data_IF_075785688813
#
_entry.id   IF_075785688813
#
_cell.length_a   1.000
_cell.length_b   1.000
_cell.length_c   1.000
_cell.angle_alpha   90.00
_cell.angle_beta   90.00
_cell.angle_gamma   90.00
#
_symmetry.space_group_name_H-M   'P 1'
#
loop_
_entity.id
_entity.type
_entity.pdbx_description
1 polymer ?
#
# COMPACT_ATOMS: atom_id res chain seq x y z
N UNK A 1 -1.61 -18.79 -2.72
CA UNK A 1 -0.70 -18.07 -2.99
C UNK A 1 -1.11 -18.11 -4.34
N UNK A 2 -2.35 -17.07 -4.93
CA UNK A 2 -2.39 -17.20 -6.08
C UNK A 2 -1.46 -15.97 -6.92
N UNK A 3 -0.52 -16.37 -7.68
CA UNK A 3 0.38 -16.10 -9.04
C UNK A 3 -0.47 -16.72 -9.86
N UNK A 4 -1.16 -15.86 -10.37
CA UNK A 4 -1.89 -15.57 -12.04
C UNK A 4 -2.95 -16.76 -11.74
N UNK A 5 -3.66 -17.21 -11.23
CA UNK A 5 -4.74 -17.86 -12.10
C UNK A 5 -5.72 -17.29 -12.05
N UNK A 6 -6.72 -17.64 -13.00
CA UNK A 6 -8.08 -16.42 -13.26
C UNK A 6 -7.88 -14.94 -13.32
N UNK A 7 -6.89 -14.64 -14.11
CA UNK A 7 -6.19 -13.23 -13.85
C UNK A 7 -8.00 -12.24 -15.06
N UNK A 8 -8.14 -13.16 -16.03
CA UNK A 8 -9.55 -13.07 -16.83
C UNK A 8 -10.44 -12.48 -16.22
N UNK A 9 -10.70 -13.38 -15.11
CA UNK A 9 -11.43 -13.20 -14.49
C UNK A 9 -11.78 -12.00 -13.17
N UNK A 10 -10.69 -11.81 -13.09
CA UNK A 10 -10.32 -10.59 -11.88
C UNK A 10 -10.68 -9.36 -12.84
N UNK A 11 -10.03 -9.43 -13.93
CA UNK A 11 -9.91 -8.09 -14.81
C UNK A 11 -11.99 -8.19 -15.77
N UNK A 12 -12.56 -9.07 -15.29
CA UNK A 12 -13.88 -8.80 -15.46
C UNK A 12 -14.36 -8.18 -14.08
N UNK A 13 -14.34 -8.77 -13.34
CA UNK A 13 -14.43 -8.28 -12.28
C UNK A 13 -14.24 -6.50 -11.97
N UNK A 14 -13.31 -6.08 -12.29
CA UNK A 14 -12.65 -5.12 -12.19
C UNK A 14 -13.52 -3.91 -13.31
N UNK A 15 -13.74 -4.65 -14.18
CA UNK A 15 -14.61 -4.32 -15.00
C UNK A 15 -15.93 -3.91 -14.44
N UNK A 16 -16.85 -4.50 -14.70
CA UNK A 16 -17.96 -4.89 -13.92
C UNK A 16 -17.57 -3.30 -12.47
N UNK A 17 -16.89 -3.47 -11.55
CA UNK A 17 -17.02 -2.75 -10.57
C UNK A 17 -16.90 -1.33 -11.03
N UNK A 18 -15.41 -0.99 -11.74
CA UNK A 18 -15.46 0.57 -12.42
C UNK A 18 -17.05 1.11 -12.90
N UNK A 19 -17.71 -0.13 -14.03
CA UNK A 19 -18.95 0.55 -14.00
C UNK A 19 -19.71 1.21 -12.76
N UNK A 20 -19.71 -0.12 -11.85
CA UNK A 20 -20.46 0.35 -10.72
C UNK A 20 -20.97 1.29 -9.65
N UNK A 21 -18.88 1.78 -9.63
CA UNK A 21 -18.36 2.87 -9.13
C UNK A 21 -17.87 2.49 -7.70
N UNK A 22 -17.76 0.76 -7.81
CA UNK A 22 -17.47 0.14 -6.47
C UNK A 22 -16.01 0.50 -5.92
N UNK A 23 -15.51 1.36 -6.24
CA UNK A 23 -13.92 1.48 -6.53
C UNK A 23 -13.04 1.02 -5.31
N UNK A 24 -13.77 0.57 -4.59
CA UNK A 24 -12.79 -0.43 -3.10
C UNK A 24 -13.36 -1.44 -2.61
N UNK A 25 -13.92 -1.96 -3.45
CA UNK A 25 -14.40 -3.12 -2.78
C UNK A 25 -13.41 -4.42 -3.90
N UNK A 26 -13.43 -5.30 -3.55
CA UNK A 26 -12.52 -6.85 -3.64
C UNK A 26 -13.44 -7.10 -5.33
N UNK A 27 -11.84 -7.64 -6.02
CA UNK A 27 -12.23 -8.05 -7.22
C UNK A 27 -11.08 -9.24 -7.71
N UNK A 28 -10.20 -9.80 -6.54
CA UNK A 28 -9.48 -10.64 -6.57
C UNK A 28 -10.91 -12.09 -5.94
N UNK A 29 -10.09 -13.42 -6.60
CA UNK A 29 -11.01 -14.38 -6.31
C UNK A 29 -10.06 -15.61 -5.40
N UNK A 30 -11.25 -15.99 -4.14
CA UNK A 30 -10.88 -17.16 -3.54
C UNK A 30 -10.03 -16.64 -2.08
N UNK A 31 -10.67 -15.35 -1.16
CA UNK A 31 -9.94 -14.61 -0.40
C UNK A 31 -10.66 -15.65 0.98
N UNK A 32 -10.05 -15.50 1.66
CA UNK A 32 -10.33 -16.48 3.00
C UNK A 32 -10.90 -15.61 4.30
N UNK A 33 -12.30 -16.30 4.05
CA UNK A 33 -12.92 -15.43 5.17
C UNK A 33 -12.65 -16.16 6.83
N UNK A 34 -12.92 -14.98 7.61
CA UNK A 34 -12.51 -15.07 9.10
C UNK A 34 -13.32 -14.23 9.96
N UNK A 35 -14.40 -14.88 10.57
CA UNK A 35 -14.86 -14.47 11.67
C UNK A 35 -14.28 -13.31 12.82
N UNK A 36 -14.92 -12.24 13.24
CA UNK A 36 -14.61 -11.24 14.19
C UNK A 36 -13.65 -11.55 15.28
N UNK A 37 -14.36 -12.65 15.64
CA UNK A 37 -13.30 -13.34 16.87
C UNK A 37 -11.66 -13.89 16.52
N UNK A 38 -12.34 -15.02 15.35
CA UNK A 38 -10.88 -15.66 15.09
C UNK A 38 -9.89 -14.37 14.77
N UNK A 39 -10.54 -13.39 14.62
CA UNK A 39 -9.38 -11.58 13.53
C UNK A 39 -8.90 -11.69 14.83
N UNK A 40 -9.83 -11.21 16.21
CA UNK A 40 -8.77 -10.52 17.47
C UNK A 40 -7.75 -11.10 17.82
N UNK A 41 -8.00 -12.87 17.93
CA UNK A 41 -7.23 -13.83 18.50
C UNK A 41 -5.92 -13.87 17.81
N UNK A 42 -6.24 -14.00 16.65
CA UNK A 42 -4.88 -13.59 15.52
C UNK A 42 -3.85 -12.49 16.06
N UNK A 43 -4.56 -11.41 16.14
CA UNK A 43 -4.00 -9.98 16.35
C UNK A 43 -3.53 -10.17 18.17
N UNK A 44 -4.04 -10.36 18.53
CA UNK A 44 -3.41 -10.42 19.90
C UNK A 44 -2.90 -11.41 20.64
N UNK A 45 -2.34 -12.30 19.59
CA UNK A 45 -1.47 -13.41 19.18
C UNK A 45 -0.05 -12.88 18.72
N UNK A 46 -0.65 -12.42 17.79
CA UNK A 46 0.61 -11.50 16.99
C UNK A 46 1.43 -10.38 17.49
N UNK A 47 0.72 -9.45 18.49
CA UNK A 47 1.31 -9.00 19.66
C UNK A 47 2.03 -9.01 20.54
N UNK A 48 1.83 -10.20 20.95
CA UNK A 48 2.17 -11.48 22.30
C UNK A 48 3.36 -11.63 21.73
N UNK A 49 3.22 -12.06 20.42
CA UNK A 49 4.62 -12.85 19.78
C UNK A 49 5.54 -11.48 19.73
N UNK A 50 5.35 -10.66 19.23
CA UNK A 50 6.26 -9.14 18.88
C UNK A 50 7.22 -9.38 20.20
N UNK A 51 6.96 -9.29 21.81
CA UNK A 51 7.65 -9.26 22.80
C UNK A 51 8.85 -10.10 22.95
N UNK A 52 8.65 -10.67 22.25
CA UNK A 52 9.90 -12.22 23.13
C UNK A 52 11.11 -11.78 22.25
N UNK A 53 12.40 -11.67 22.59
CA UNK A 53 13.52 -11.51 21.88
C UNK A 53 14.35 -12.55 20.43
N UNK A 54 12.96 -13.57 20.73
CA UNK A 54 12.72 -14.52 19.26
C UNK A 54 12.38 -13.38 18.63
N UNK A 55 11.60 -12.58 18.73
CA UNK A 55 11.01 -11.88 16.98
C UNK A 55 12.07 -10.71 16.78
N UNK A 56 12.98 -10.13 17.54
CA UNK A 56 13.96 -9.29 17.24
C UNK A 56 14.67 -10.24 16.23
N UNK A 57 15.37 -11.01 16.78
CA UNK A 57 16.17 -11.42 15.55
C UNK A 57 15.50 -12.00 14.73
N UNK A 58 14.20 -12.32 14.67
CA UNK A 58 13.18 -13.18 13.17
C UNK A 58 13.31 -11.86 12.40
N UNK A 59 12.88 -10.72 13.19
CA UNK A 59 12.67 -9.49 12.40
C UNK A 59 13.79 -9.17 11.57
N UNK A 60 15.36 -9.21 12.07
CA UNK A 60 16.08 -8.87 11.25
C UNK A 60 16.66 -9.74 10.65
N UNK A 61 16.35 -11.36 9.79
CA UNK A 61 16.31 -12.23 9.25
C UNK A 61 15.36 -11.61 8.48
N UNK A 62 14.33 -11.40 8.61
CA UNK A 62 13.14 -10.79 7.58
C UNK A 62 13.30 -9.91 7.14
N UNK A 63 13.99 -8.44 7.53
CA UNK A 63 14.18 -7.15 7.30
C UNK A 63 15.54 -7.31 6.27
N UNK A 64 16.16 -8.61 6.42
CA UNK A 64 17.79 -8.45 5.61
C UNK A 64 17.11 -9.19 4.35
N UNK A 65 16.31 -10.39 3.92
CA UNK A 65 15.98 -11.30 3.19
C UNK A 65 15.17 -10.39 2.11
N UNK A 66 14.28 -9.12 3.18
CA UNK A 66 13.46 -8.39 2.52
C UNK A 66 14.05 -7.44 1.27
N UNK A 67 15.25 -7.30 1.85
CA UNK A 67 16.08 -5.89 1.61
C UNK A 67 16.22 -6.90 0.19
N UNK A 68 17.04 -7.85 0.07
CA UNK A 68 17.50 -8.74 -0.95
C UNK A 68 16.53 -8.66 -2.23
N UNK A 69 15.03 -9.26 -1.56
CA UNK A 69 13.89 -9.43 -2.34
C UNK A 69 13.76 -8.23 -3.16
N UNK A 70 13.40 -6.83 -2.50
CA UNK A 70 13.10 -5.57 -2.52
C UNK A 70 14.31 -4.96 -3.44
N UNK A 71 15.05 -4.79 -4.01
CA UNK A 71 16.37 -4.40 -4.52
C UNK A 71 15.95 -5.20 -5.94
N UNK A 72 15.89 -6.96 -5.59
CA UNK A 72 15.69 -7.68 -7.20
C UNK A 72 14.64 -7.44 -7.60
N UNK A 73 13.28 -7.39 -7.01
CA UNK A 73 12.10 -6.70 -7.86
C UNK A 73 11.88 -5.53 -8.05
N UNK A 74 12.36 -4.42 -7.56
CA UNK A 74 12.82 -3.05 -8.01
C UNK A 74 13.90 -2.82 -9.27
N UNK A 75 14.72 -3.71 -9.55
CA UNK A 75 16.41 -2.77 -10.25
C UNK A 75 15.92 -2.10 -11.34
N UNK A 76 14.76 -2.16 -11.91
CA UNK A 76 14.70 -1.09 -12.84
C UNK A 76 13.39 -0.57 -12.48
N UNK A 77 12.86 -0.07 -11.26
CA UNK A 77 12.03 0.86 -10.93
C UNK A 77 12.86 2.11 -10.94
N UNK A 78 12.31 3.12 -11.45
CA UNK A 78 12.81 4.74 -10.93
C UNK A 78 12.15 5.45 -9.83
N UNK A 79 12.53 6.65 -10.01
CA UNK A 79 11.44 7.35 -8.98
C UNK A 79 11.87 8.61 -9.04
N UNK A 80 10.47 9.56 -9.38
CA UNK A 80 10.29 10.93 -9.66
C UNK A 80 9.87 11.76 -8.49
N UNK A 81 10.28 12.80 -8.29
CA UNK A 81 9.53 13.84 -7.31
C UNK A 81 10.53 13.53 -5.84
N UNK A 82 11.71 12.83 -5.53
CA UNK A 82 12.35 12.61 -4.40
C UNK A 82 12.64 14.33 -3.69
N UNK A 83 13.00 15.13 -4.38
CA UNK A 83 13.00 16.36 -3.95
C UNK A 83 12.23 16.67 -2.89
N UNK A 84 10.81 16.48 -3.25
CA UNK A 84 9.78 16.70 -2.18
C UNK A 84 9.80 15.92 -0.56
N UNK A 85 10.84 15.36 -0.49
CA UNK A 85 11.22 14.68 0.19
C UNK A 85 11.83 15.51 1.51
N UNK A 86 12.53 16.54 0.97
CA UNK A 86 13.83 17.70 1.96
C UNK A 86 13.39 18.18 3.01
N UNK A 87 11.95 18.48 3.23
CA UNK A 87 11.47 19.31 4.28
C UNK A 87 11.49 18.04 5.47
N UNK A 88 11.07 16.82 5.61
CA UNK A 88 10.99 15.91 6.65
C UNK A 88 12.40 15.83 6.95
N UNK A 89 12.55 16.07 8.67
CA UNK A 89 13.85 15.88 9.07
C UNK A 89 14.15 14.43 9.51
N UNK A 90 15.91 13.57 9.11
CA UNK A 90 16.02 12.87 9.61
C UNK A 90 15.54 11.89 10.72
N UNK A 91 14.77 12.41 11.69
CA UNK A 91 14.18 11.41 12.52
C UNK A 91 12.45 11.84 12.30
N UNK A 92 11.91 12.05 11.51
CA UNK A 92 10.87 12.60 11.01
C UNK A 92 10.09 11.61 10.21
N UNK A 93 8.83 10.57 11.60
CA UNK A 93 7.80 9.64 10.76
C UNK A 93 6.95 10.26 10.05
N UNK A 94 6.32 9.24 9.18
CA UNK A 94 5.34 9.54 8.38
C UNK A 94 4.70 8.55 7.98
N UNK A 95 3.41 8.83 7.28
CA UNK A 95 2.73 7.96 6.79
C UNK A 95 2.20 7.90 4.95
N UNK A 96 2.71 6.50 4.75
CA UNK A 96 2.95 6.43 3.04
C UNK A 96 1.50 6.51 2.30
N UNK A 97 0.65 6.86 1.38
CA UNK A 97 0.04 6.24 0.94
C UNK A 97 0.26 6.21 -0.63
N UNK A 98 -0.13 5.32 -1.51
CA UNK A 98 -0.37 4.59 -3.11
C UNK A 98 -1.39 4.27 -2.90
N UNK A 99 -1.46 4.23 -4.67
CA UNK A 99 -2.53 3.28 -5.57
C UNK A 99 -1.81 1.49 -5.13
N UNK A 100 -2.75 0.66 -5.23
CA UNK A 100 -2.85 -1.12 -4.74
C UNK A 100 -2.95 -1.65 -5.61
N UNK A 101 -2.27 -2.09 -6.47
CA UNK A 101 -1.94 -2.96 -7.97
C UNK A 101 -1.74 -4.27 -7.89
N UNK A 102 -1.12 -4.39 -7.19
CA UNK A 102 -0.12 -6.20 -7.09
C UNK A 102 0.06 -6.66 -5.81
N UNK A 103 0.18 -7.83 -5.13
CA UNK A 103 0.81 -7.90 -4.07
C UNK A 103 2.09 -8.00 -3.72
N UNK A 104 2.75 -7.14 -4.40
CA UNK A 104 4.32 -6.79 -4.65
C UNK A 104 4.57 -5.62 -4.69
N UNK A 105 3.74 -4.59 -4.70
CA UNK A 105 3.70 -3.44 -5.09
C UNK A 105 4.25 -2.72 -4.01
N UNK A 106 4.05 -3.20 -2.66
CA UNK A 106 4.98 -1.82 -1.30
C UNK A 106 6.40 -2.47 -1.49
N UNK A 107 7.06 -3.18 -2.40
CA UNK A 107 8.69 -3.22 -2.55
C UNK A 107 8.97 -2.31 -3.08
N UNK A 108 8.42 -1.16 -4.26
CA UNK A 108 8.54 0.17 -4.57
C UNK A 108 8.64 1.00 -3.08
N UNK A 109 7.43 0.54 -2.45
CA UNK A 109 7.61 1.72 -1.28
C UNK A 109 8.74 1.76 0.00
N UNK A 110 9.42 0.18 -0.62
CA UNK A 110 10.36 -0.18 0.30
C UNK A 110 11.52 0.35 -0.24
N UNK A 111 11.33 0.35 -1.36
CA UNK A 111 12.63 0.89 -2.06
C UNK A 111 13.03 2.38 -1.94
N UNK A 112 12.12 2.57 -1.59
CA UNK A 112 12.07 4.25 -1.05
C UNK A 112 12.36 4.75 0.09
N UNK A 113 11.72 3.69 1.44
CA UNK A 113 12.17 4.13 2.41
C UNK A 113 13.69 3.50 2.59
N UNK A 114 14.11 2.47 1.51
CA UNK A 114 15.73 2.01 1.99
C UNK A 114 16.44 3.23 1.43
N UNK A 115 16.19 4.07 0.43
CA UNK A 115 16.50 4.88 0.11
C UNK A 115 16.95 6.34 0.69
N UNK A 116 15.98 6.27 1.51
CA UNK A 116 15.86 7.45 2.57
C UNK A 116 16.40 6.62 4.43
N UNK A 117 17.15 5.42 4.22
CA UNK A 117 17.25 5.14 5.42
C UNK A 117 16.32 4.87 6.45
N UNK A 118 15.23 5.09 6.08
CA UNK A 118 14.10 4.49 6.98
C UNK A 118 13.17 2.82 7.06
N UNK A 119 12.90 2.83 8.22
CA UNK A 119 12.35 1.77 8.79
C UNK A 119 10.97 1.35 7.99
N UNK A 120 10.31 0.86 7.08
CA UNK A 120 8.85 1.01 6.92
C UNK A 120 8.00 -0.34 7.55
N UNK A 121 6.80 0.34 8.19
CA UNK A 121 5.92 -0.61 8.50
C UNK A 121 4.82 -0.43 7.39
N UNK A 122 4.05 -1.88 7.37
CA UNK A 122 2.92 -1.88 6.27
C UNK A 122 1.53 -2.32 7.15
N UNK A 123 0.54 -1.65 6.92
CA UNK A 123 -0.90 -2.30 6.95
C UNK A 123 -0.96 -3.21 6.36
N UNK A 124 -1.06 -4.92 7.01
CA UNK A 124 -1.62 -5.50 6.30
C UNK A 124 -3.36 -6.73 6.75
N UNK A 125 -4.17 -6.89 5.93
CA UNK A 125 -4.89 -7.35 6.61
C UNK A 125 -4.75 -8.51 7.40
N UNK A 126 -5.31 -9.14 8.44
CA UNK A 126 -5.10 -10.30 9.31
C UNK A 126 -4.95 -11.48 8.96
N UNK A 127 -5.98 -11.89 7.65
CA UNK A 127 -5.93 -12.94 6.95
C UNK A 127 -4.31 -13.36 6.33
N UNK A 128 -3.47 -12.46 6.19
CA UNK A 128 -2.17 -12.38 5.58
C UNK A 128 -1.27 -13.07 6.79
N UNK A 129 -1.42 -12.80 7.87
CA UNK A 129 -0.87 -13.64 9.17
C UNK A 129 -1.00 -15.32 9.18
N UNK A 130 -2.12 -15.76 8.61
CA UNK A 130 -2.49 -17.02 8.47
C UNK A 130 -1.63 -17.78 6.98
N UNK A 131 -0.77 -17.18 6.61
CA UNK A 131 -0.03 -17.67 5.16
C UNK A 131 1.12 -18.92 5.75
N UNK A 132 1.28 -20.03 5.36
CA UNK A 132 2.53 -20.52 5.59
C UNK A 132 3.80 -20.51 4.66
N UNK A 133 4.44 -20.81 5.59
CA UNK A 133 6.10 -20.86 4.81
C UNK A 133 6.79 -19.67 4.78
N UNK A 134 7.35 -19.24 3.30
CA UNK A 134 8.58 -17.65 3.82
C UNK A 134 7.29 -16.46 3.74
N UNK A 135 6.42 -16.71 2.91
CA UNK A 135 5.37 -15.52 3.24
C UNK A 135 4.43 -15.22 4.40
N UNK A 136 4.73 -16.67 4.90
CA UNK A 136 4.25 -16.52 6.46
C UNK A 136 4.96 -15.78 7.12
N UNK A 137 6.62 -16.54 7.33
CA UNK A 137 7.28 -15.73 7.97
C UNK A 137 7.99 -14.33 7.52
N UNK A 138 7.38 -14.07 6.98
CA UNK A 138 7.74 -12.20 6.39
C UNK A 138 6.32 -11.55 7.17
N UNK A 139 5.37 -12.26 6.76
CA UNK A 139 3.91 -11.43 6.96
C UNK A 139 3.78 -11.42 8.87
N UNK A 140 4.56 -12.44 9.37
CA UNK A 140 4.39 -12.38 11.14
C UNK A 140 5.80 -11.84 11.50
N UNK A 141 7.10 -11.56 10.99
CA UNK A 141 8.02 -10.89 11.61
C UNK A 141 8.66 -9.58 10.61
N UNK A 142 7.96 -8.90 9.59
CA UNK A 142 8.78 -7.89 8.80
C UNK A 142 7.87 -6.34 9.06
N UNK A 143 7.95 -6.18 10.36
CA UNK A 143 7.73 -4.53 11.02
C UNK A 143 5.94 -4.46 10.10
N UNK A 144 4.94 -5.37 10.41
CA UNK A 144 3.12 -5.33 9.87
C UNK A 144 2.96 -4.50 10.70
N UNK A 145 1.64 -3.79 10.43
CA UNK A 145 0.68 -3.72 11.78
C UNK A 145 -0.26 -4.20 11.07
N UNK A 146 -0.81 -5.23 11.32
CA UNK A 146 -2.58 -5.76 11.14
C UNK A 146 -3.58 -5.41 11.13
N UNK A 147 -3.91 -5.10 10.60
CA UNK A 147 -5.43 -4.18 10.19
C UNK A 147 -6.88 -5.79 10.83
N UNK A 148 -7.58 -5.27 11.71
CA UNK A 148 -8.62 -5.84 11.96
C UNK A 148 -10.09 -5.66 11.77
N UNK A 149 -10.73 -6.24 11.38
CA UNK A 149 -12.57 -5.60 10.73
C UNK A 149 -13.11 -5.54 12.38
N UNK A 150 -12.02 -4.84 13.61
CA UNK A 150 -13.05 -4.47 14.63
C UNK A 150 -13.01 -3.06 15.09
N UNK A 151 -14.15 -2.46 15.25
CA UNK A 151 -14.56 -0.85 15.62
C UNK A 151 -13.37 -0.54 16.85
N UNK A 152 -13.34 -1.25 18.03
CA UNK A 152 -12.38 -0.84 19.07
C UNK A 152 -11.13 -1.02 18.32
N UNK A 153 -10.61 -2.24 18.16
CA UNK A 153 -9.18 -2.06 17.51
C UNK A 153 -8.93 -0.72 16.50
N UNK A 154 -9.45 -0.56 15.71
CA UNK A 154 -9.43 0.44 13.94
C UNK A 154 -9.43 1.56 15.21
N UNK A 155 -10.35 1.93 16.26
CA UNK A 155 -10.24 3.29 17.08
C UNK A 155 -9.23 3.45 17.55
N UNK A 156 -8.85 2.70 18.04
CA UNK A 156 -8.22 2.94 19.85
C UNK A 156 -6.48 2.38 19.14
N UNK A 157 -6.32 1.08 18.74
CA UNK A 157 -5.75 0.21 19.16
C UNK A 157 -4.20 0.36 17.70
N UNK A 158 -5.61 0.36 16.83
CA UNK A 158 -3.98 0.61 15.93
C UNK A 158 -3.57 2.16 15.30
N UNK A 159 -4.43 3.33 15.86
CA UNK A 159 -4.04 4.18 15.75
C UNK A 159 -2.74 4.86 16.72
N UNK A 160 -3.03 3.95 17.91
CA UNK A 160 -2.07 4.19 19.19
C UNK A 160 -0.61 3.26 18.71
N UNK A 161 -0.59 2.51 17.58
CA UNK A 161 0.21 1.84 17.14
C UNK A 161 1.27 2.41 15.69
N UNK A 162 0.00 3.28 15.27
CA UNK A 162 1.01 3.85 14.16
C UNK A 162 1.54 5.10 14.55
N UNK A 163 0.66 5.87 15.52
CA UNK A 163 1.67 6.90 16.02
C UNK A 163 2.68 6.81 17.07
N UNK A 164 2.90 5.43 17.50
CA UNK A 164 4.16 4.93 18.53
C UNK A 164 5.47 4.59 17.22
N UNK A 165 5.13 4.00 15.91
CA UNK A 165 5.79 3.87 14.68
C UNK A 165 6.24 5.75 13.96
N UNK A 166 5.48 6.47 13.93
CA UNK A 166 5.65 7.61 13.73
C UNK A 166 6.73 8.55 14.32
N UNK A 167 6.18 7.97 15.78
CA UNK A 167 7.09 8.94 16.54
C UNK A 167 8.60 8.17 16.64
N UNK A 168 8.84 7.10 16.87
CA UNK A 168 9.98 6.58 16.48
C UNK A 168 10.91 7.10 15.07
N UNK A 169 10.42 7.88 14.35
CA UNK A 169 10.41 8.00 12.97
C UNK A 169 10.49 7.12 12.01
N UNK A 170 9.66 6.05 12.02
CA UNK A 170 9.63 5.33 11.10
C UNK A 170 8.41 6.13 10.25
N UNK A 171 8.43 4.84 9.22
CA UNK A 171 6.99 5.28 7.82
C UNK A 171 5.88 4.14 8.06
N UNK A 172 4.78 4.80 7.71
CA UNK A 172 3.94 3.60 7.70
C UNK A 172 3.23 3.85 6.51
N UNK A 173 3.11 2.68 5.98
CA UNK A 173 2.53 2.37 4.42
C UNK A 173 0.78 2.04 5.07
N UNK A 174 0.05 2.72 4.43
CA UNK A 174 -1.40 2.37 4.30
C UNK A 174 -1.72 3.08 2.99
N UNK A 175 -2.75 1.48 2.11
CA UNK A 175 -3.10 1.71 0.87
C UNK A 175 -4.62 2.33 0.55
N UNK A 176 -4.99 3.71 1.29
CA UNK A 176 -6.37 4.34 1.03
C UNK A 176 -7.27 4.14 0.16
N UNK A 177 -6.89 3.14 -0.90
CA UNK A 177 -7.86 2.83 -2.14
C UNK A 177 -8.37 1.27 -1.54
N UNK A 178 -7.91 0.94 -0.25
CA UNK A 178 -8.41 -0.53 0.26
C UNK A 178 -7.91 -1.48 -0.69
N UNK A 179 -8.80 -2.49 -1.50
CA UNK A 179 -8.12 -3.89 -1.86
C UNK A 179 -7.76 -3.57 -3.33
N UNK A 180 -6.26 -4.45 -3.05
CA UNK A 180 -5.93 -4.68 -4.83
C UNK A 180 -6.50 -4.57 -5.88
N UNK A 181 -6.34 -3.87 -6.35
CA UNK A 181 -6.77 -4.38 -8.03
C UNK A 181 -5.75 -4.50 -9.37
N UNK A 182 -6.00 -5.82 -9.61
CA UNK A 182 -4.47 -5.96 -10.30
C UNK A 182 -4.01 -5.26 -11.49
N UNK A 183 -3.03 -4.63 -11.45
CA UNK A 183 -2.67 -4.20 -12.51
C UNK A 183 -3.49 -2.74 -12.86
N UNK A 184 -4.03 -2.25 -12.22
CA UNK A 184 -5.24 -1.11 -12.38
C UNK A 184 -4.24 0.14 -12.29
N UNK A 185 -4.90 1.01 -13.74
CA UNK A 185 -3.56 1.99 -13.49
C UNK A 185 -3.94 3.54 -13.05
N UNK A 186 -5.65 3.55 -13.21
CA UNK A 186 -6.48 4.90 -12.58
C UNK A 186 -5.99 4.70 -10.99
N UNK A 187 -5.34 5.92 -10.50
CA UNK A 187 -5.87 6.47 -9.07
C UNK A 187 -7.48 5.79 -8.46
N UNK A 188 -7.50 5.20 -7.42
CA UNK A 188 -9.34 5.04 -7.82
C UNK A 188 -9.33 6.09 -6.16
N UNK A 189 -11.08 6.15 -6.04
CA UNK A 189 -11.44 7.21 -5.09
C UNK A 189 -10.86 6.39 -3.42
N UNK A 190 -10.47 7.42 -2.93
CA UNK A 190 -9.84 6.74 -1.22
C UNK A 190 -10.55 6.93 -0.35
N UNK A 191 -10.04 6.11 0.67
CA UNK A 191 -11.05 6.29 1.89
C UNK A 191 -10.13 6.61 3.14
N UNK A 192 -10.79 7.41 4.03
CA UNK A 192 -10.08 8.32 5.23
C UNK A 192 -9.55 8.05 6.14
N UNK A 193 -9.59 6.57 6.15
CA UNK A 193 -8.70 5.98 7.19
C UNK A 193 -6.88 6.61 7.66
N UNK A 194 -6.41 6.28 6.55
CA UNK A 194 -5.17 6.51 6.36
C UNK A 194 -4.94 7.90 7.31
N UNK A 195 -5.69 9.35 6.75
CA UNK A 195 -6.02 10.21 6.92
C UNK A 195 -5.69 10.80 8.35
N UNK A 196 -7.04 10.23 8.96
CA UNK A 196 -7.18 9.97 10.20
C UNK A 196 -6.13 9.61 11.19
N UNK A 197 -5.15 8.65 10.86
CA UNK A 197 -4.44 8.26 11.42
C UNK A 197 -2.86 8.82 11.76
N UNK A 198 -3.10 9.31 10.42
CA UNK A 198 -1.69 10.66 9.71
C UNK A 198 -1.72 11.75 10.95
N UNK A 199 -3.39 12.37 10.73
CA UNK A 199 -3.67 13.67 11.50
C UNK A 199 -4.11 13.21 13.08
N UNK A 200 -4.25 11.98 13.89
CA UNK A 200 -4.25 11.90 15.03
C UNK A 200 -2.59 11.58 15.32
N UNK A 201 -1.70 11.03 14.17
CA UNK A 201 -0.71 11.02 15.09
C UNK A 201 0.58 12.20 14.93
N UNK A 202 -0.04 13.14 14.47
CA UNK A 202 0.36 14.53 13.81
C UNK A 202 1.62 14.37 12.61
N UNK A 203 1.11 13.69 12.18
CA UNK A 203 2.25 13.20 10.88
C UNK A 203 1.63 13.38 9.72
N UNK A 204 2.87 13.99 8.82
CA UNK A 204 2.54 13.95 7.56
C UNK A 204 2.00 12.85 6.18
N UNK A 205 1.52 13.13 5.64
CA UNK A 205 1.40 12.05 4.23
C UNK A 205 2.51 12.29 3.48
N UNK A 206 3.16 11.67 3.16
CA UNK A 206 4.09 10.95 2.05
C UNK A 206 2.99 10.64 0.78
N UNK A 207 2.77 11.23 -0.22
CA UNK A 207 1.72 10.81 -0.75
C UNK A 207 2.48 10.27 -2.15
N UNK A 208 2.33 8.99 -2.82
CA UNK A 208 2.83 8.47 -3.55
C UNK A 208 1.53 8.00 -4.90
N UNK A 209 2.07 8.13 -5.82
CA UNK A 209 1.44 7.15 -7.39
C UNK A 209 2.62 6.94 -7.56
N UNK A 210 2.02 5.12 -8.11
CA UNK A 210 3.44 3.88 -8.64
C UNK A 210 2.38 4.26 -10.06
N UNK A 211 3.04 4.84 -11.38
CA UNK A 211 2.96 4.61 -12.79
C UNK A 211 3.78 2.75 -13.42
N UNK A 212 2.44 2.31 -13.90
CA UNK A 212 2.47 0.76 -14.04
C UNK A 212 3.14 1.41 -15.69
N UNK A 213 4.01 0.62 -16.34
CA UNK A 213 4.69 1.08 -17.63
C UNK A 213 5.08 -0.41 -18.17
N UNK A 214 4.52 -0.74 -19.17
CA UNK A 214 4.45 -1.82 -20.38
C UNK A 214 5.79 -1.73 -20.81
N UNK A 215 5.79 -2.68 -21.05
CA UNK A 215 7.37 -3.28 -21.73
C UNK A 215 7.13 -4.36 -23.00
N UNK A 216 7.58 -4.27 -24.22
CA UNK A 216 7.47 -4.37 -25.65
C UNK A 216 8.04 -6.28 -25.56
N UNK A 217 7.59 -6.95 -24.30
CA UNK A 217 7.62 -8.23 -24.14
C UNK A 217 6.88 -9.23 -23.08
N UNK A 218 6.56 -10.21 -23.82
CA UNK A 218 5.49 -11.20 -23.22
C UNK A 218 6.26 -11.55 -21.94
N UNK A 219 5.22 -11.82 -20.60
CA UNK A 219 5.38 -12.21 -19.57
C UNK A 219 5.90 -13.83 -19.92
N UNK A 220 6.27 -14.65 -19.19
CA UNK A 220 7.38 -16.04 -19.63
C UNK A 220 6.57 -16.96 -19.64
N UNK A 221 5.28 -16.56 -19.49
CA UNK A 221 4.44 -17.75 -18.77
C UNK A 221 2.56 -16.94 -19.15
N UNK A 222 2.89 -16.38 -19.60
CA UNK A 222 0.97 -15.46 -20.17
C UNK A 222 1.17 -15.01 -21.40
N UNK A 223 0.92 -15.18 -22.75
CA UNK A 223 0.79 -14.41 -23.80
C UNK A 223 0.23 -13.62 -24.14
N UNK A 224 -0.80 -13.60 -23.23
CA UNK A 224 -2.24 -12.00 -22.51
C UNK A 224 -1.43 -10.69 -22.21
N UNK A 225 -0.37 -10.95 -21.40
CA UNK A 225 0.34 -9.85 -20.90
C UNK A 225 1.75 -9.41 -20.91
N UNK A 226 1.74 -8.39 -21.32
CA UNK A 226 3.10 -7.31 -21.65
C UNK A 226 3.95 -7.07 -20.16
N UNK A 227 5.73 -7.52 -19.85
CA UNK A 227 6.05 -7.17 -18.77
C UNK A 227 5.90 -5.85 -18.35
N UNK A 228 5.93 -5.62 -17.52
CA UNK A 228 5.90 -4.17 -16.84
C UNK A 228 6.62 -3.94 -15.96
N UNK A 229 7.03 -2.49 -15.91
CA UNK A 229 8.18 -1.89 -15.23
C UNK A 229 7.35 -0.59 -14.58
N UNK A 230 7.82 -0.09 -12.90
CA UNK A 230 7.68 0.73 -12.13
C UNK A 230 8.49 2.53 -12.10
N UNK A 231 7.55 3.20 -12.02
CA UNK A 231 8.03 4.76 -11.82
C UNK A 231 7.20 5.08 -11.07
N UNK A 232 8.07 5.17 -9.38
CA UNK A 232 7.53 5.96 -8.28
C UNK A 232 7.22 7.43 -8.59
N UNK A 233 6.01 7.93 -8.10
CA UNK A 233 6.07 9.38 -8.17
C UNK A 233 6.28 10.02 -6.96
N UNK A 234 6.87 10.62 -6.18
CA UNK A 234 6.86 11.20 -5.03
C UNK A 234 6.14 12.34 -5.07
N UNK A 235 4.95 12.82 -4.77
CA UNK A 235 4.33 14.10 -4.63
C UNK A 235 4.60 15.08 -3.31
N UNK A 236 4.38 15.85 -3.58
CA UNK A 236 4.18 16.90 -2.69
C UNK A 236 4.23 16.62 -0.93
N UNK A 237 4.51 17.01 -0.04
CA UNK A 237 3.78 16.81 1.19
C UNK A 237 2.64 16.99 2.11
N UNK A 238 2.09 16.40 2.79
CA UNK A 238 0.64 17.04 3.17
C UNK A 238 0.46 16.89 4.67
N UNK A 239 0.75 18.25 5.31
CA UNK A 239 1.38 18.15 6.73
C UNK A 239 -0.06 18.31 7.72
N UNK A 240 -0.67 17.93 8.68
CA UNK A 240 -2.03 18.38 9.62
C UNK A 240 -1.43 19.90 9.77
N UNK A 241 -2.89 20.60 9.63
CA UNK A 241 -2.60 21.81 10.16
C UNK A 241 -2.97 21.51 11.76
N UNK A 242 -2.12 22.56 12.71
CA UNK A 242 -2.63 22.23 13.80
C UNK A 242 -3.60 22.91 14.39
N UNK A 243 -4.50 24.15 13.38
CA UNK A 243 -5.20 24.77 14.38
C UNK A 243 -6.74 23.97 13.90
N UNK A 244 -6.62 22.96 13.29
CA UNK A 244 -7.75 21.88 12.77
C UNK A 244 -8.04 20.82 13.89
N UNK A 245 -9.48 20.56 13.74
CA UNK A 245 -9.57 19.18 14.08
C UNK A 245 -8.77 17.83 13.27
N UNK A 246 -8.28 17.10 14.40
CA UNK A 246 -8.19 15.48 13.56
C UNK A 246 -9.03 15.12 12.34
N UNK A 247 -10.50 15.39 12.15
CA UNK A 247 -11.62 15.22 11.43
C UNK A 247 -11.56 15.97 10.20
N UNK A 248 -11.25 17.30 10.35
CA UNK A 248 -10.93 18.18 9.30
C UNK A 248 -9.84 17.98 8.69
N UNK A 249 -8.63 18.04 9.54
CA UNK A 249 -7.17 17.62 8.76
C UNK A 249 -7.71 16.09 8.19
N UNK A 250 -8.42 15.15 8.48
CA UNK A 250 -8.20 13.73 7.61
C UNK A 250 -8.73 14.00 6.40
N UNK A 251 -10.30 14.82 6.21
CA UNK A 251 -10.97 15.25 4.89
C UNK A 251 -9.79 16.00 4.12
N UNK A 252 -9.66 17.61 4.44
CA UNK A 252 -8.54 18.05 3.83
C UNK A 252 -6.99 17.21 3.09
N UNK A 253 -6.62 16.58 4.07
CA UNK A 253 -5.52 15.62 3.78
C UNK A 253 -6.02 14.63 2.61
N UNK A 254 -6.99 14.01 3.13
CA UNK A 254 -7.06 13.25 1.74
C UNK A 254 -7.71 13.77 0.07
N UNK A 255 -8.44 14.94 0.83
CA UNK A 255 -9.01 15.21 -1.06
C UNK A 255 -7.82 15.94 -1.77
N UNK A 256 -6.97 16.45 -1.06
CA UNK A 256 -5.32 17.10 -1.30
C UNK A 256 -4.37 15.71 -2.45
N UNK A 257 -4.42 14.77 -1.33
CA UNK A 257 -4.06 13.33 -1.46
C UNK A 257 -4.10 12.59 -3.18
N UNK A 258 -5.77 12.86 -2.98
CA UNK A 258 -6.45 11.96 -3.94
C UNK A 258 -5.94 13.09 -4.99
N UNK A 259 -6.31 14.62 -4.86
CA UNK A 259 -6.18 15.41 -6.12
C UNK A 259 -4.48 15.37 -6.57
N UNK A 260 -3.24 14.89 -6.05
CA UNK A 260 -2.26 15.04 -6.39
C UNK A 260 -2.29 13.63 -7.07
N UNK A 261 -2.32 12.49 -6.41
CA UNK A 261 -2.82 11.56 -7.40
C UNK A 261 -3.45 11.43 -8.78
N UNK A 262 -4.53 11.41 -8.79
CA UNK A 262 -5.32 12.68 -10.24
C UNK A 262 -4.25 13.11 -11.16
N UNK A 263 -3.29 14.18 -10.48
CA UNK A 263 -2.81 14.98 -11.66
C UNK A 263 -1.63 14.25 -11.97
N UNK A 264 -0.93 13.33 -11.11
CA UNK A 264 0.15 12.62 -11.24
C UNK A 264 -0.31 11.47 -12.35
N UNK A 265 -1.46 10.68 -12.56
CA UNK A 265 -1.81 10.06 -13.25
C UNK A 265 -2.06 10.76 -14.41
N UNK A 266 -2.68 12.00 -14.89
CA UNK A 266 -3.05 12.66 -15.58
C UNK A 266 -1.75 13.05 -16.73
N UNK A 267 -1.30 13.41 -15.59
CA UNK A 267 0.46 13.72 -16.49
C UNK A 267 1.33 12.48 -16.86
N UNK A 268 0.83 11.69 -16.31
CA UNK A 268 2.41 10.19 -16.47
C UNK A 268 1.12 9.47 -17.73
N UNK A 269 0.37 9.27 -17.76
CA UNK A 269 -0.45 8.50 -18.97
C UNK A 269 -0.93 9.78 -20.26
N UNK A 270 -0.73 11.34 -19.82
CA UNK A 270 -1.16 12.27 -20.72
C UNK A 270 -2.77 11.81 -20.85
N UNK A 271 -3.58 11.82 -20.19
CA UNK A 271 -4.93 11.40 -20.47
C UNK A 271 -5.98 12.27 -19.03
N UNK A 272 -7.11 12.32 -19.55
CA UNK A 272 -7.83 13.05 -18.04
C UNK A 272 -8.18 11.78 -17.69
N UNK A 273 -8.14 11.44 -15.94
CA UNK A 273 -8.98 10.76 -15.34
C UNK A 273 -10.33 10.57 -15.75
N UNK A 274 -10.80 9.68 -16.00
CA UNK A 274 -12.34 9.20 -15.78
C UNK A 274 -12.49 7.55 -15.65
N UNK A 275 -13.90 7.53 -15.60
CA UNK A 275 -14.13 5.91 -14.32
C UNK A 275 -14.92 5.28 -15.54
N UNK A 276 -14.94 4.83 -16.55
CA UNK A 276 -15.26 4.48 -17.71
C UNK A 276 -13.91 3.45 -17.93
N UNK A 277 -14.42 2.32 -17.46
CA UNK A 277 -12.60 0.82 -17.83
C UNK A 277 -13.36 0.86 -19.42
N UNK A 278 -11.80 0.83 -19.66
CA UNK A 278 -10.99 0.45 -20.75
C UNK A 278 -10.14 -0.56 -20.85
N UNK A 279 -9.45 -1.88 -21.66
CA UNK A 279 -8.61 -2.52 -21.58
C UNK A 279 -7.18 -2.08 -21.25
N UNK A 280 -7.30 -0.46 -21.85
CA UNK A 280 -6.13 -0.08 -21.45
C UNK A 280 -6.00 0.35 -19.82
N UNK A 281 -7.14 0.23 -19.10
CA UNK A 281 -7.02 0.35 -17.57
C UNK A 281 -5.83 -0.59 -16.77
N UNK A 282 -5.69 -1.62 -17.57
CA UNK A 282 -4.90 -2.93 -17.19
C UNK A 282 -3.48 -2.82 -17.42
N UNK A 283 -2.74 -2.32 -16.85
CA UNK A 283 -1.56 -2.73 -17.48
C UNK A 283 -0.96 -3.98 -18.00
N UNK A 284 -0.18 -4.01 -19.08
CA UNK A 284 0.18 -5.19 -19.29
C UNK A 284 -0.69 -6.01 -20.36
N UNK A 285 -2.06 -5.67 -20.33
CA UNK A 285 -2.95 -6.45 -21.12
C UNK A 285 -2.75 -6.79 -22.41
N UNK A 286 -3.07 -7.02 -22.93
CA UNK A 286 -2.84 -7.06 -24.77
C UNK A 286 -4.54 -7.24 -25.57
N UNK A 287 -5.52 -7.49 -24.47
CA UNK A 287 -6.86 -7.31 -25.43
C UNK A 287 -7.70 -6.06 -24.54
#
# INVERSE_FOLDING_TARGET
>A
MIIGDHRDQVINNIADHAQQGLFNEKVEIDDPQMTSAESLDIINQFWQDQTHWRARFDNLIARTTMRGITDWFNHDTTFCGLENLKPLSPTQGAVITSNHFNQLDNTVIRKLAQKNHRRLFIVIQETNLKMGGLIGFLMNHLDVLPLAKNVNYLGRTLPQKIAQQTRHGHWVLIYPEQEMWFNYRKPRPVKRGAYYYAARANAPIISCFTEIIDLPKAEKNNDDFYQTRYRLHVLPLIWPDPQLSVNENAKLMMEKDYAQKKAAYEKAYQKKLDYRFTPHDIAGWRG
#
